data_IF_570470848079
#
_entry.id   IF_570470848079
#
_cell.length_a   1.000
_cell.length_b   1.000
_cell.length_c   1.000
_cell.angle_alpha   90.00
_cell.angle_beta   90.00
_cell.angle_gamma   90.00
#
_symmetry.space_group_name_H-M   'P 1'
#
loop_
_entity.id
_entity.type
_entity.pdbx_description
1 polymer ?
#
# COMPACT_ATOMS: atom_id res chain seq x y z
N UNK A 1 12.36 10.94 -10.04
CA UNK A 1 11.46 9.65 -9.58
C UNK A 1 10.63 9.32 -10.03
N UNK A 2 9.77 9.98 -9.91
CA UNK A 2 8.42 10.25 -10.45
C UNK A 2 8.09 10.13 -11.94
N UNK A 3 8.66 10.76 -12.98
CA UNK A 3 8.75 10.67 -14.31
C UNK A 3 9.54 9.06 -14.50
N UNK A 4 10.32 8.82 -14.26
CA UNK A 4 10.79 7.73 -14.39
C UNK A 4 10.14 6.37 -13.92
N UNK A 5 9.38 6.03 -12.68
CA UNK A 5 8.26 5.59 -12.46
C UNK A 5 6.86 5.57 -13.49
N UNK A 6 6.61 6.52 -13.72
CA UNK A 6 5.57 6.76 -15.03
C UNK A 6 6.57 6.42 -16.37
N UNK A 7 7.15 6.49 -16.65
CA UNK A 7 7.50 5.57 -18.29
C UNK A 7 7.61 4.22 -18.35
N UNK A 8 8.28 3.59 -16.70
CA UNK A 8 8.03 2.12 -16.59
C UNK A 8 6.92 1.73 -16.82
N UNK A 9 6.28 2.15 -16.07
CA UNK A 9 4.60 2.04 -15.72
C UNK A 9 3.98 1.91 -17.05
N UNK A 10 4.56 3.02 -18.10
CA UNK A 10 3.40 3.26 -19.74
C UNK A 10 4.25 2.12 -20.68
N UNK A 11 5.76 2.05 -20.60
CA UNK A 11 6.54 0.97 -21.43
C UNK A 11 6.81 -0.04 -21.16
N UNK A 12 6.40 -0.42 -19.89
CA UNK A 12 7.13 -1.89 -18.71
C UNK A 12 8.45 -1.51 -19.04
N UNK A 13 8.86 -3.00 -17.72
CA UNK A 13 10.15 -2.95 -17.56
C UNK A 13 11.07 -3.01 -18.41
N UNK A 14 10.99 -3.97 -19.78
CA UNK A 14 11.79 -4.28 -20.40
C UNK A 14 11.67 -3.82 -21.59
N UNK A 15 10.59 -2.46 -21.81
CA UNK A 15 10.96 -1.48 -23.01
C UNK A 15 11.32 -0.23 -23.02
N UNK A 16 11.84 -0.25 -21.57
CA UNK A 16 12.56 1.51 -21.11
C UNK A 16 13.38 1.26 -20.52
N UNK A 17 14.68 1.48 -21.71
CA UNK A 17 16.14 2.20 -21.56
C UNK A 17 16.22 2.99 -21.29
N UNK A 18 17.46 3.27 -20.93
CA UNK A 18 17.88 5.12 -20.15
C UNK A 18 17.97 6.18 -20.99
N UNK A 19 17.63 6.20 -22.39
CA UNK A 19 17.47 7.06 -23.16
C UNK A 19 15.71 7.70 -23.35
N UNK A 20 15.26 6.48 -22.71
CA UNK A 20 13.71 6.86 -22.86
C UNK A 20 13.55 7.25 -20.90
N UNK A 21 13.90 6.79 -20.54
CA UNK A 21 14.01 7.53 -19.03
C UNK A 21 14.53 8.99 -19.02
N UNK A 22 15.50 9.22 -19.57
CA UNK A 22 16.30 10.38 -19.73
C UNK A 22 15.22 11.75 -20.55
N UNK A 23 14.72 10.87 -21.99
CA UNK A 23 14.00 11.61 -22.28
C UNK A 23 12.47 12.29 -21.60
N UNK A 24 12.14 11.39 -21.24
CA UNK A 24 11.27 11.55 -20.21
C UNK A 24 11.09 12.40 -18.78
N UNK A 25 12.45 12.48 -18.28
CA UNK A 25 12.89 13.09 -17.50
C UNK A 25 13.04 14.93 -17.95
N UNK A 26 13.26 14.81 -19.09
CA UNK A 26 13.87 15.93 -19.76
C UNK A 26 15.60 16.91 -19.53
N UNK A 27 16.08 15.14 -19.22
CA UNK A 27 17.36 16.00 -19.44
C UNK A 27 18.29 14.75 -20.52
N UNK A 28 19.90 14.46 -20.19
CA UNK A 28 20.78 13.38 -20.57
C UNK A 28 20.83 12.40 -20.00
N UNK A 29 21.23 11.25 -20.46
CA UNK A 29 21.69 10.11 -19.96
C UNK A 29 22.53 10.17 -18.63
N UNK A 30 23.51 10.96 -19.61
CA UNK A 30 24.56 11.00 -18.71
C UNK A 30 24.31 11.67 -17.06
N UNK A 31 23.32 12.64 -17.14
CA UNK A 31 22.73 13.59 -16.00
C UNK A 31 22.34 12.29 -15.36
N UNK A 32 21.20 10.97 -15.87
CA UNK A 32 20.49 10.22 -14.75
C UNK A 32 21.92 9.58 -13.91
N UNK A 33 22.78 8.98 -15.30
CA UNK A 33 24.21 8.24 -14.67
C UNK A 33 24.80 8.97 -13.55
N UNK A 34 24.58 10.69 -13.06
CA UNK A 34 25.75 11.21 -12.54
C UNK A 34 24.59 11.14 -10.96
N UNK A 35 23.30 11.05 -10.57
CA UNK A 35 22.88 10.35 -9.53
C UNK A 35 22.41 9.23 -9.14
N UNK A 36 22.60 8.08 -10.46
CA UNK A 36 22.54 6.59 -10.14
C UNK A 36 23.24 6.13 -10.89
N UNK A 37 24.04 4.67 -10.12
CA UNK A 37 25.13 4.21 -10.61
C UNK A 37 24.63 2.73 -11.99
N UNK A 38 23.67 2.80 -11.77
CA UNK A 38 22.61 1.46 -12.73
C UNK A 38 21.20 2.04 -13.27
N UNK A 39 20.87 1.57 -13.62
CA UNK A 39 19.25 1.50 -14.48
C UNK A 39 18.53 0.64 -13.38
N UNK A 40 19.14 -0.74 -12.36
CA UNK A 40 18.55 -1.52 -11.83
C UNK A 40 18.39 -0.76 -10.67
N UNK A 41 19.69 0.73 -10.25
CA UNK A 41 19.14 1.61 -9.16
C UNK A 41 18.10 2.41 -9.44
N UNK A 42 18.08 3.02 -10.43
CA UNK A 42 17.29 3.66 -11.03
C UNK A 42 15.89 3.26 -10.64
N UNK A 43 15.31 2.28 -10.89
CA UNK A 43 14.06 1.52 -10.77
C UNK A 43 13.47 1.11 -9.43
N UNK A 44 14.73 0.75 -8.60
CA UNK A 44 14.57 0.39 -7.32
C UNK A 44 14.45 1.59 -6.41
N UNK A 45 14.75 2.88 -6.68
CA UNK A 45 14.68 3.95 -6.33
C UNK A 45 13.68 4.87 -6.40
N UNK A 46 13.03 4.76 -7.94
CA UNK A 46 11.59 5.43 -8.24
C UNK A 46 10.54 4.61 -8.24
N UNK A 47 10.70 3.44 -8.07
CA UNK A 47 9.50 2.59 -7.07
C UNK A 47 9.29 2.98 -5.76
N UNK A 48 10.35 2.89 -4.91
CA UNK A 48 10.44 2.90 -3.86
C UNK A 48 9.71 4.52 -3.49
N UNK A 49 10.43 5.50 -4.01
CA UNK A 49 9.64 6.84 -4.01
C UNK A 49 8.15 6.74 -4.44
N UNK A 50 7.67 6.53 -5.33
CA UNK A 50 6.65 6.42 -5.42
C UNK A 50 5.42 5.49 -4.70
N UNK A 51 5.90 4.58 -4.17
CA UNK A 51 5.45 4.10 -3.47
C UNK A 51 5.22 4.76 -2.07
N UNK A 52 6.28 5.48 -1.50
CA UNK A 52 6.21 5.64 -0.67
C UNK A 52 5.20 6.74 -0.36
N UNK A 53 5.20 7.61 -1.32
CA UNK A 53 4.00 8.89 -1.55
C UNK A 53 2.83 7.90 -2.02
N UNK A 54 2.54 6.74 -2.32
CA UNK A 54 1.00 5.85 -2.33
C UNK A 54 0.85 6.20 -1.12
N UNK A 55 1.64 5.67 0.39
CA UNK A 55 1.25 4.96 1.63
C UNK A 55 1.08 6.32 2.21
N UNK A 56 1.86 7.34 1.97
CA UNK A 56 1.61 8.36 2.75
C UNK A 56 -0.18 9.08 2.66
N UNK A 57 -0.14 9.21 1.26
CA UNK A 57 -1.50 9.38 0.84
C UNK A 57 -2.71 8.77 1.24
N UNK A 58 -2.46 7.42 1.52
CA UNK A 58 -2.86 6.62 2.21
C UNK A 58 -3.18 6.67 3.53
N UNK A 59 -2.36 6.91 4.59
CA UNK A 59 -1.89 7.00 5.83
C UNK A 59 -3.07 8.55 6.27
N UNK A 60 -3.00 9.61 5.29
CA UNK A 60 -3.47 11.05 5.57
C UNK A 60 -5.56 11.22 5.35
N UNK A 61 -5.37 9.95 4.57
CA UNK A 61 -6.85 9.70 4.60
C UNK A 61 -7.44 8.56 5.50
N UNK A 62 -6.43 8.03 5.99
CA UNK A 62 -7.12 6.71 7.15
C UNK A 62 -7.92 7.30 8.38
N UNK A 63 -9.00 6.71 8.68
CA UNK A 63 -9.91 7.36 9.47
C UNK A 63 -8.69 7.24 11.23
N UNK A 64 -9.51 8.79 11.62
CA UNK A 64 -8.83 8.76 13.30
C UNK A 64 -9.80 8.56 13.90
N UNK A 65 -10.88 8.72 14.10
CA UNK A 65 -11.93 8.41 14.43
C UNK A 65 -12.45 7.18 13.87
N UNK A 66 -13.31 6.03 15.01
CA UNK A 66 -14.04 5.23 14.77
C UNK A 66 -14.96 5.12 13.72
N UNK A 67 -15.99 5.95 13.91
CA UNK A 67 -17.37 6.34 13.15
C UNK A 67 -16.90 6.75 11.95
N UNK A 68 -15.76 7.05 11.36
CA UNK A 68 -15.30 7.14 9.96
C UNK A 68 -14.94 6.15 9.27
N UNK A 69 -14.65 5.05 10.14
CA UNK A 69 -13.80 3.83 9.90
C UNK A 69 -15.45 3.03 8.95
N UNK A 70 -16.41 2.81 9.23
CA UNK A 70 -17.23 1.93 8.12
C UNK A 70 -17.31 2.93 6.53
N UNK A 71 -17.09 4.07 6.36
CA UNK A 71 -17.15 4.56 5.31
C UNK A 71 -15.53 4.74 4.62
N UNK A 72 -14.97 4.93 4.98
CA UNK A 72 -13.26 4.66 4.73
C UNK A 72 -13.21 3.15 4.23
N UNK A 73 -13.58 1.96 4.44
CA UNK A 73 -13.74 0.71 4.17
C UNK A 73 -14.49 0.56 3.25
N UNK A 74 -15.79 1.39 2.85
CA UNK A 74 -16.59 1.26 1.66
C UNK A 74 -16.06 1.94 0.38
N UNK A 75 -15.39 3.11 0.18
CA UNK A 75 -14.71 4.01 -0.13
C UNK A 75 -13.71 4.22 -1.04
N UNK A 76 -12.32 3.75 -0.31
CA UNK A 76 -11.05 3.54 -0.60
C UNK A 76 -10.78 2.42 -1.17
N UNK A 77 -11.23 1.18 -1.19
CA UNK A 77 -10.82 0.38 -2.31
C UNK A 77 -11.18 0.87 -3.64
N UNK A 78 -12.61 1.67 -4.16
CA UNK A 78 -12.47 2.05 -5.21
C UNK A 78 -11.51 3.46 -5.83
N UNK A 79 -10.94 4.43 -4.39
CA UNK A 79 -10.38 5.18 -4.75
C UNK A 79 -8.75 4.78 -4.79
N UNK A 80 -8.51 3.60 -4.11
CA UNK A 80 -6.92 3.43 -4.65
C UNK A 80 -6.67 2.50 -5.92
N UNK A 81 -8.18 2.10 -6.39
CA UNK A 81 -7.99 1.35 -7.69
C UNK A 81 -7.50 2.51 -8.88
N UNK A 82 -8.67 3.85 -8.99
CA UNK A 82 -8.70 4.40 -9.70
C UNK A 82 -7.41 5.33 -9.57
N UNK A 83 -6.58 5.85 -8.39
CA UNK A 83 -5.65 6.82 -8.42
C UNK A 83 -4.39 5.80 -8.03
N UNK A 84 -3.79 4.73 -7.92
CA UNK A 84 -2.78 4.08 -7.63
C UNK A 84 -2.99 2.54 -8.34
N UNK A 85 -3.75 1.81 -8.90
CA UNK A 85 -3.76 0.72 -9.70
C UNK A 85 -2.70 0.16 -10.53
N UNK A 86 -2.31 1.45 -11.65
CA UNK A 86 -0.96 1.58 -12.34
C UNK A 86 0.03 1.15 -11.26
N UNK A 87 0.23 1.99 -10.39
CA UNK A 87 1.87 2.67 -9.16
C UNK A 87 1.52 1.05 -8.63
N UNK A 88 0.67 0.06 -8.26
CA UNK A 88 1.23 -0.92 -7.92
C UNK A 88 1.24 -2.17 -8.43
N UNK A 89 0.40 -1.98 -9.80
CA UNK A 89 1.27 -3.17 -11.16
C UNK A 89 2.12 -3.03 -11.22
N UNK A 90 2.99 -1.90 -11.56
CA UNK A 90 4.37 -1.96 -11.54
C UNK A 90 5.47 -2.36 -10.49
N UNK A 91 4.89 -1.87 -9.15
CA UNK A 91 5.73 -2.38 -7.91
C UNK A 91 5.71 -4.07 -7.62
N UNK A 92 4.86 -4.24 -8.27
CA UNK A 92 4.66 -5.64 -7.90
C UNK A 92 5.39 -6.74 -8.99
N UNK A 93 5.47 -5.80 -10.52
CA UNK A 93 6.56 -6.11 -11.19
C UNK A 93 8.11 -6.13 -10.91
N UNK A 94 8.15 -5.30 -10.60
CA UNK A 94 9.52 -5.02 -10.04
C UNK A 94 9.80 -5.45 -8.69
N UNK A 95 9.38 -5.44 -7.87
CA UNK A 95 9.46 -6.50 -5.95
C UNK A 95 9.64 -7.82 -6.07
N UNK A 96 8.87 -8.29 -7.42
CA UNK A 96 8.87 -9.77 -7.45
C UNK A 96 9.85 -10.47 -8.29
N UNK A 97 10.56 -9.68 -9.27
CA UNK A 97 11.78 -9.72 -9.88
C UNK A 97 13.07 -10.77 -8.88
N UNK A 98 13.45 -11.56 -8.70
CA UNK A 98 14.63 -12.10 -8.28
C UNK A 98 15.30 -11.69 -7.67
N UNK A 99 15.87 -10.35 -8.58
CA UNK A 99 17.36 -9.65 -8.31
C UNK A 99 16.64 -8.11 -7.35
N UNK A 100 15.39 -8.06 -7.29
CA UNK A 100 14.78 -6.94 -6.67
C UNK A 100 14.26 -7.49 -5.39
N UNK A 101 13.64 -8.82 -5.15
CA UNK A 101 12.91 -9.08 -3.83
C UNK A 101 13.48 -9.08 -2.70
N UNK A 102 15.14 -8.44 -2.05
CA UNK A 102 15.32 -8.44 -0.92
C UNK A 102 14.64 -6.44 -0.75
N UNK A 103 14.42 -5.68 -1.74
CA UNK A 103 14.34 -4.41 -1.66
C UNK A 103 12.87 -4.29 -1.48
N UNK A 104 11.81 -5.46 -2.34
CA UNK A 104 10.57 -5.59 -2.02
C UNK A 104 10.13 -5.74 -0.72
N UNK A 105 11.25 -6.80 -0.15
CA UNK A 105 10.86 -7.30 1.30
C UNK A 105 11.37 -6.01 2.63
N UNK A 106 12.11 -5.52 2.48
CA UNK A 106 12.52 -4.49 3.42
C UNK A 106 10.98 -3.17 3.09
N UNK A 107 10.86 -2.85 1.94
CA UNK A 107 9.54 -2.10 1.68
C UNK A 107 8.60 -2.64 2.51
N UNK A 108 8.28 -3.41 2.55
CA UNK A 108 6.71 -4.29 3.20
C UNK A 108 7.07 -4.76 4.50
N UNK A 109 8.20 -4.46 5.12
CA UNK A 109 8.57 -4.49 6.58
C UNK A 109 8.52 -3.12 6.96
N UNK A 110 8.42 -2.37 6.46
CA UNK A 110 8.69 -0.62 6.64
C UNK A 110 7.15 -0.24 6.74
N UNK A 111 5.96 -0.34 5.72
CA UNK A 111 5.05 -1.10 5.55
C UNK A 111 4.18 -1.31 6.66
N UNK A 112 4.76 -2.28 7.16
CA UNK A 112 3.69 -3.30 8.28
C UNK A 112 4.42 -2.37 9.53
N UNK A 113 5.29 -1.99 10.06
CA UNK A 113 5.86 -1.23 11.16
C UNK A 113 4.66 -0.24 10.74
N UNK A 114 4.76 0.54 9.78
CA UNK A 114 3.82 2.08 10.08
C UNK A 114 2.66 1.41 10.03
N UNK A 115 1.80 0.48 9.35
CA UNK A 115 0.20 0.20 10.04
C UNK A 115 0.01 -0.28 11.16
N UNK A 116 0.97 -0.92 12.03
CA UNK A 116 0.86 -1.69 13.56
C UNK A 116 1.25 0.04 14.41
N UNK A 117 1.93 0.77 14.03
CA UNK A 117 1.98 2.25 14.58
C UNK A 117 0.47 2.82 14.61
N UNK A 118 -0.17 2.74 13.31
CA UNK A 118 -1.31 3.08 13.11
C UNK A 118 -1.96 2.11 14.14
N UNK A 119 -2.36 1.20 13.94
CA UNK A 119 -3.02 0.66 14.87
C UNK A 119 -3.08 0.58 16.31
N UNK A 120 -2.08 0.84 17.08
CA UNK A 120 -1.82 1.59 18.14
C UNK A 120 -2.42 2.75 18.69
N UNK A 121 -2.46 3.86 17.54
CA UNK A 121 -3.19 4.78 17.70
C UNK A 121 -5.01 4.66 17.70
N UNK A 122 -4.85 3.53 17.51
CA UNK A 122 -6.62 3.48 17.33
C UNK A 122 -7.15 2.57 18.47
N UNK A 123 -5.81 1.80 19.31
CA UNK A 123 -6.61 0.77 20.50
C UNK A 123 -7.06 1.68 21.54
N UNK A 124 -6.95 2.60 22.07
CA UNK A 124 -7.36 3.66 23.19
C UNK A 124 -8.89 3.82 22.41
N UNK A 125 -9.03 4.03 21.17
CA UNK A 125 -10.19 4.83 21.34
C UNK A 125 -11.55 3.57 20.74
N UNK A 126 -11.00 2.36 20.41
CA UNK A 126 -11.78 1.26 19.99
C UNK A 126 -12.14 0.27 20.87
N UNK A 127 -11.13 0.22 21.73
CA UNK A 127 -10.80 -0.97 22.75
C UNK A 127 -10.45 -2.27 22.55
N UNK A 128 -9.96 -2.59 21.30
CA UNK A 128 -9.72 -3.66 20.41
C UNK A 128 -7.92 -3.42 20.61
N UNK A 129 -7.11 -4.66 20.78
CA UNK A 129 -5.86 -4.50 21.24
C UNK A 129 -5.47 -4.59 19.74
N UNK A 130 -4.40 -3.87 19.64
CA UNK A 130 -3.61 -3.55 18.02
C UNK A 130 -2.94 -4.62 17.13
N UNK A 131 -2.45 -5.91 18.04
CA UNK A 131 -2.10 -7.31 17.78
C UNK A 131 -3.53 -8.05 16.96
N UNK A 132 -4.53 -7.42 17.57
CA UNK A 132 -5.99 -7.59 16.21
C UNK A 132 -5.57 -7.11 15.34
N UNK A 133 -6.18 -5.73 15.55
CA UNK A 133 -6.35 -4.60 14.71
C UNK A 133 -5.33 -4.61 13.65
N UNK A 134 -3.98 -4.85 13.89
CA UNK A 134 -3.02 -4.96 12.55
C UNK A 134 -3.17 -5.89 11.59
N UNK A 135 -3.74 -7.20 11.98
CA UNK A 135 -3.97 -8.12 11.05
C UNK A 135 -5.01 -7.65 10.12
N UNK A 136 -6.47 -6.92 10.91
CA UNK A 136 -7.75 -6.73 10.10
C UNK A 136 -7.20 -5.54 9.15
N UNK A 137 -6.06 -4.71 9.30
CA UNK A 137 -6.11 -3.74 8.74
C UNK A 137 -4.82 -4.41 7.62
N UNK A 138 -3.96 -5.14 7.61
CA UNK A 138 -3.86 -5.77 6.29
C UNK A 138 -4.37 -6.67 5.59
N UNK A 139 -5.76 -7.40 6.18
CA UNK A 139 -6.42 -7.81 5.34
C UNK A 139 -7.14 -6.97 4.24
N UNK A 140 -7.59 -5.66 4.81
CA UNK A 140 -8.40 -4.64 4.52
C UNK A 140 -7.31 -3.64 3.20
N UNK A 141 -6.04 -3.65 3.44
CA UNK A 141 -5.33 -3.46 2.52
C UNK A 141 -5.02 -4.46 1.27
N UNK A 142 -4.68 -5.54 1.75
CA UNK A 142 -4.70 -6.65 0.40
C UNK A 142 -5.62 -6.67 -0.36
N UNK A 143 -7.14 -6.54 0.50
CA UNK A 143 -8.46 -6.38 -0.47
C UNK A 143 -8.23 -5.09 -1.73
N UNK A 144 -8.14 -4.14 -0.92
CA UNK A 144 -7.50 -3.02 -1.65
C UNK A 144 -6.86 -2.91 -3.15
N UNK A 145 -5.69 -3.26 -2.91
CA UNK A 145 -4.45 -3.49 -3.44
C UNK A 145 -5.22 -4.74 -4.73
N UNK A 146 -5.45 -5.84 -4.25
CA UNK A 146 -6.23 -6.65 -5.18
C UNK A 146 -7.01 -6.01 -6.24
N UNK A 147 -8.18 -5.60 -5.78
CA UNK A 147 -9.14 -4.74 -6.06
C UNK A 147 -8.07 -4.11 -7.18
N UNK A 148 -7.53 -3.05 -6.82
CA UNK A 148 -6.73 -1.91 -7.55
C UNK A 148 -5.98 -2.52 -8.93
N UNK A 149 -5.58 -3.76 -8.61
CA UNK A 149 -4.95 -4.58 -9.86
C UNK A 149 -5.74 -4.99 -10.71
N UNK A 150 -6.66 -5.97 -10.20
CA UNK A 150 -7.68 -6.96 -11.26
C UNK A 150 -9.43 -6.59 -11.34
N UNK A 151 -9.20 -5.51 -10.70
CA UNK A 151 -11.09 -5.40 -10.57
C UNK A 151 -11.92 -6.29 -10.12
N UNK A 152 -11.62 -7.04 -9.30
CA UNK A 152 -12.01 -7.86 -9.56
C UNK A 152 -13.45 -7.59 -8.08
N UNK A 153 -14.32 -7.95 -8.08
CA UNK A 153 -15.63 -7.39 -7.40
C UNK A 153 -16.10 -8.41 -6.59
N UNK A 154 -15.74 -9.75 -6.81
CA UNK A 154 -16.27 -10.97 -5.68
C UNK A 154 -15.47 -11.14 -4.65
N UNK A 155 -13.69 -10.64 -5.19
CA UNK A 155 -13.03 -11.10 -3.83
C UNK A 155 -12.94 -9.93 -3.04
N UNK A 156 -13.51 -8.83 -3.68
CA UNK A 156 -13.34 -7.23 -2.87
C UNK A 156 -14.42 -7.31 -1.75
N UNK A 157 -15.26 -7.65 -2.31
CA UNK A 157 -17.18 -8.08 -1.03
C UNK A 157 -16.48 -9.13 -0.25
N UNK A 158 -16.22 -10.26 -1.02
CA UNK A 158 -16.01 -11.28 0.36
C UNK A 158 -14.63 -10.71 1.41
N UNK A 159 -14.33 -10.08 1.38
CA UNK A 159 -13.47 -10.12 1.85
C UNK A 159 -13.73 -8.64 3.01
N UNK A 160 -14.47 -8.07 2.48
CA UNK A 160 -14.92 -7.03 3.09
C UNK A 160 -16.24 -7.77 4.15
N UNK A 161 -17.04 -8.78 3.97
CA UNK A 161 -17.83 -9.03 4.31
C UNK A 161 -16.98 -10.39 5.87
N UNK A 162 -16.25 -10.77 5.17
CA UNK A 162 -15.48 -11.18 6.62
C UNK A 162 -14.53 -10.37 7.56
N UNK A 163 -14.14 -9.16 6.98
CA UNK A 163 -13.87 -8.09 7.85
C UNK A 163 -14.60 -7.75 8.75
N UNK A 164 -15.99 -7.57 8.26
CA UNK A 164 -17.19 -7.35 9.42
C UNK A 164 -17.92 -7.79 9.88
N UNK A 165 -18.05 -9.06 9.65
CA UNK A 165 -17.95 -10.06 11.06
C UNK A 165 -16.84 -10.31 11.83
N UNK A 166 -15.35 -10.18 11.49
CA UNK A 166 -14.19 -9.96 12.48
C UNK A 166 -14.92 -9.00 13.05
N UNK A 167 -14.83 -7.62 13.07
CA UNK A 167 -14.96 -6.77 13.84
C UNK A 167 -15.67 -6.91 14.74
N UNK A 168 -17.03 -7.22 14.26
CA UNK A 168 -18.05 -7.62 15.29
C UNK A 168 -17.71 -8.66 16.34
N UNK A 169 -17.37 -9.38 15.81
CA UNK A 169 -16.77 -10.44 16.50
C UNK A 169 -15.72 -10.36 18.02
N UNK A 170 -14.91 -9.34 17.31
CA UNK A 170 -13.76 -8.57 18.31
C UNK A 170 -14.52 -7.93 19.15
N UNK A 171 -15.12 -6.98 18.88
CA UNK A 171 -15.76 -5.62 19.26
C UNK A 171 -17.18 -5.96 20.49
N UNK A 172 -17.85 -7.21 20.58
CA UNK A 172 -18.34 -7.82 21.57
C UNK A 172 -17.58 -8.70 22.30
N UNK A 173 -16.44 -9.69 22.09
CA UNK A 173 -15.08 -10.25 22.92
C UNK A 173 -14.75 -9.11 24.29
N UNK A 174 -13.90 -7.98 23.54
CA UNK A 174 -13.13 -6.95 24.28
C UNK A 174 -14.41 -5.83 25.15
N UNK A 175 -15.62 -5.54 24.78
CA UNK A 175 -16.54 -5.26 25.84
C UNK A 175 -16.95 -6.26 26.43
N UNK A 176 -17.51 -7.19 26.63
CA UNK A 176 -17.37 -7.70 27.70
C UNK A 176 -16.02 -8.07 28.94
N UNK A 177 -15.43 -7.83 28.20
CA UNK A 177 -14.15 -8.41 29.07
C UNK A 177 -13.87 -6.71 30.40
N UNK A 178 -14.39 -5.88 29.46
CA UNK A 178 -14.53 -4.59 30.29
C UNK A 178 -15.65 -4.82 31.37
N UNK A 179 -16.67 -5.06 31.51
CA UNK A 179 -17.66 -5.13 31.84
C UNK A 179 -17.79 -5.94 33.08
N UNK A 180 -16.56 -7.14 33.07
CA UNK A 180 -16.29 -8.13 34.05
C UNK A 180 -15.32 -7.54 34.90
N UNK A 181 -14.59 -6.53 35.01
CA UNK A 181 -13.89 -5.20 35.53
C UNK A 181 -13.96 -4.55 36.28
N UNK A 182 -15.75 -4.49 36.66
CA UNK A 182 -15.97 -3.17 36.85
C UNK A 182 -17.26 -3.73 37.90
#
# INVERSE_FOLDING_TARGET
MEKCFECYAKNGLTGTGIKALAAACGCTTGNLYSYFSSVDELIIESTAYCMSNVEDEFMEIAPTDPKDVARFVREVPYWTAKRHGKKYRLMYQVYTLPKYIEHGKRFFEGVNERYTEYAKQLEPKIGIPYTVITPLIFIFVRACVHYAMFEDEYYLKSQMEILKQGVSLFADKYKLKEADKA
#
